data_IF_816548081827
#
_entry.id   IF_816548081827
#
_cell.length_a   1.000
_cell.length_b   1.000
_cell.length_c   1.000
_cell.angle_alpha   90.00
_cell.angle_beta   90.00
_cell.angle_gamma   90.00
#
_symmetry.space_group_name_H-M   'P 1'
#
loop_
_entity.id
_entity.type
_entity.pdbx_description
1 polymer ?
#
# COMPACT_ATOMS: atom_id res chain seq x y z
N UNK A 1 -14.02 57.59 -24.26
CA UNK A 1 -12.64 57.25 -24.17
C UNK A 1 -12.53 56.32 -23.06
N UNK A 2 -13.37 54.80 -23.57
CA UNK A 2 -13.40 53.83 -24.41
C UNK A 2 -11.72 53.57 -24.57
N UNK A 3 -10.75 52.57 -25.01
CA UNK A 3 -11.06 51.58 -24.16
C UNK A 3 -10.11 51.00 -23.88
N UNK A 4 -9.97 49.83 -22.85
CA UNK A 4 -8.66 49.50 -22.49
C UNK A 4 -9.02 47.80 -22.09
N UNK A 5 -9.10 47.39 -23.74
CA UNK A 5 -8.74 46.17 -23.60
C UNK A 5 -9.12 44.73 -23.13
N UNK A 6 -10.58 44.89 -23.53
CA UNK A 6 -11.03 43.34 -22.79
C UNK A 6 -10.63 42.27 -23.32
N UNK A 7 -9.84 41.92 -24.33
CA UNK A 7 -9.01 40.62 -24.86
C UNK A 7 -8.35 40.42 -23.93
N UNK A 8 -7.19 41.17 -23.27
CA UNK A 8 -6.51 40.84 -23.06
C UNK A 8 -6.84 39.96 -21.07
N UNK A 9 -7.69 40.21 -20.63
CA UNK A 9 -8.17 39.69 -19.56
C UNK A 9 -9.12 37.92 -20.22
N UNK A 10 -9.65 37.98 -21.29
CA UNK A 10 -10.07 36.69 -21.57
C UNK A 10 -8.91 35.71 -22.00
N UNK A 11 -7.80 36.76 -22.71
CA UNK A 11 -6.72 35.18 -23.01
C UNK A 11 -5.78 34.90 -21.98
N UNK A 12 -5.91 35.85 -20.53
CA UNK A 12 -5.35 35.60 -19.24
C UNK A 12 -5.86 34.51 -18.80
N UNK A 13 -7.59 34.35 -18.30
CA UNK A 13 -8.04 33.18 -18.29
C UNK A 13 -8.16 31.97 -18.85
N UNK A 14 -8.07 31.58 -19.75
CA UNK A 14 -7.47 30.95 -21.08
C UNK A 14 -6.57 30.47 -20.83
N UNK A 15 -5.42 30.71 -20.83
CA UNK A 15 -4.05 30.02 -20.41
C UNK A 15 -4.25 29.94 -19.28
N UNK A 16 -4.90 30.08 -18.21
CA UNK A 16 -4.60 29.41 -16.67
C UNK A 16 -5.99 28.21 -16.55
N UNK A 17 -7.23 28.19 -17.32
CA UNK A 17 -8.19 27.26 -17.98
C UNK A 17 -7.41 26.08 -19.01
N UNK A 18 -6.40 26.03 -19.68
CA UNK A 18 -5.29 25.20 -20.69
C UNK A 18 -4.15 24.57 -19.51
N UNK A 19 -3.69 25.25 -18.55
CA UNK A 19 -2.64 25.05 -17.95
C UNK A 19 -3.23 23.70 -16.63
N UNK A 20 -4.36 23.97 -16.22
CA UNK A 20 -5.02 23.22 -15.00
C UNK A 20 -5.26 21.97 -15.92
N UNK A 21 -5.79 22.09 -16.88
CA UNK A 21 -6.15 20.71 -17.81
C UNK A 21 -5.10 19.91 -17.73
N UNK A 22 -3.13 20.22 -17.53
CA UNK A 22 -2.78 19.17 -17.80
C UNK A 22 -1.75 19.10 -16.20
N UNK A 23 -2.26 19.49 -15.56
CA UNK A 23 -2.84 18.57 -14.07
C UNK A 23 -3.40 17.44 -13.58
N UNK A 24 -4.12 17.42 -14.85
CA UNK A 24 -5.17 16.34 -14.26
C UNK A 24 -4.27 14.87 -15.21
N UNK A 25 -3.06 15.05 -14.82
CA UNK A 25 -2.95 13.59 -15.47
C UNK A 25 -3.55 12.83 -13.73
N UNK A 26 -4.62 11.85 -14.24
CA UNK A 26 -5.32 11.58 -13.00
C UNK A 26 -4.26 10.49 -12.19
N UNK A 27 -4.23 10.45 -10.62
CA UNK A 27 -3.25 9.84 -10.28
C UNK A 27 -3.68 8.41 -10.94
N UNK A 28 -4.77 8.00 -11.21
CA UNK A 28 -4.54 6.57 -11.89
C UNK A 28 -4.60 6.51 -12.72
N UNK A 29 -3.79 7.25 -13.74
CA UNK A 29 -3.04 6.85 -15.23
C UNK A 29 -1.68 6.84 -14.51
N UNK A 30 -1.36 7.51 -14.02
CA UNK A 30 0.34 7.06 -13.61
C UNK A 30 0.42 6.09 -12.99
N UNK A 31 -0.35 5.50 -11.63
CA UNK A 31 -0.89 4.16 -11.68
C UNK A 31 -0.53 2.77 -12.33
N UNK A 32 -1.51 2.98 -13.43
CA UNK A 32 -1.55 2.20 -14.78
C UNK A 32 0.04 2.23 -15.76
N UNK A 33 0.45 2.99 -15.57
CA UNK A 33 1.99 2.87 -16.38
C UNK A 33 2.79 2.36 -15.68
N UNK A 34 2.86 2.44 -14.31
CA UNK A 34 4.12 1.89 -13.26
C UNK A 34 3.73 0.45 -12.72
N UNK A 35 2.30 -0.03 -13.01
CA UNK A 35 2.23 -1.84 -13.20
C UNK A 35 3.03 -2.74 -14.18
N UNK A 36 3.31 -2.07 -15.55
CA UNK A 36 4.26 -2.80 -16.34
C UNK A 36 5.75 -3.27 -16.03
N UNK A 37 6.44 -2.20 -15.09
CA UNK A 37 7.41 -2.74 -14.58
C UNK A 37 7.65 -1.93 -13.84
N UNK A 38 7.04 -2.62 -12.44
CA UNK A 38 6.67 -2.15 -10.83
C UNK A 38 8.14 -1.56 -10.13
N UNK A 39 8.29 -0.60 -10.07
CA UNK A 39 9.16 0.49 -9.38
C UNK A 39 8.21 0.78 -7.96
N UNK A 40 8.32 -0.26 -7.19
CA UNK A 40 8.08 -0.32 -5.88
C UNK A 40 8.22 1.32 -4.73
N UNK A 41 9.27 1.78 -5.44
CA UNK A 41 9.68 2.81 -4.46
C UNK A 41 8.84 3.88 -4.80
N UNK A 42 8.46 4.16 -6.00
CA UNK A 42 8.06 5.19 -6.79
C UNK A 42 6.56 4.88 -6.71
N UNK A 43 5.96 3.96 -6.60
CA UNK A 43 4.39 3.16 -5.53
C UNK A 43 4.11 3.41 -4.51
N UNK A 44 5.58 3.52 -3.77
CA UNK A 44 5.45 3.27 -2.09
C UNK A 44 5.38 5.05 -1.90
N UNK A 45 5.95 5.89 -2.18
CA UNK A 45 6.19 7.05 -2.57
C UNK A 45 4.58 7.99 -2.75
N UNK A 46 4.08 7.39 -4.19
CA UNK A 46 2.71 8.12 -4.11
C UNK A 46 1.55 7.41 -3.72
N UNK A 47 2.00 6.32 -3.00
CA UNK A 47 1.30 6.19 -1.28
C UNK A 47 1.04 7.01 -0.27
N UNK A 48 2.26 7.15 0.14
CA UNK A 48 2.49 8.19 1.31
C UNK A 48 1.77 9.53 1.20
N UNK A 49 1.54 10.04 -0.45
CA UNK A 49 1.27 11.33 -0.70
C UNK A 49 -0.36 11.47 -0.84
N UNK A 50 -0.58 10.38 -1.19
CA UNK A 50 -2.31 9.86 -1.51
C UNK A 50 -2.93 9.85 -0.38
N UNK A 51 -2.98 9.89 0.98
CA UNK A 51 -3.36 9.56 1.80
C UNK A 51 -4.70 8.74 2.01
N UNK A 52 -5.96 9.79 2.75
CA UNK A 52 -6.80 8.82 2.75
C UNK A 52 -7.22 8.79 1.61
N UNK A 53 -7.39 9.26 0.12
CA UNK A 53 -7.68 9.04 -1.54
C UNK A 53 -6.96 7.51 -1.50
N UNK A 54 -6.25 6.94 -1.28
CA UNK A 54 -5.43 5.61 -1.42
C UNK A 54 -6.13 4.45 -0.76
N UNK A 55 -6.85 4.65 -0.22
CA UNK A 55 -7.62 3.75 0.30
C UNK A 55 -8.37 2.69 -0.50
N UNK A 56 -9.25 3.16 -1.45
CA UNK A 56 -9.98 2.73 -2.37
C UNK A 56 -9.30 2.10 -3.76
N UNK A 57 -7.73 2.52 -3.92
CA UNK A 57 -6.70 1.52 -4.77
C UNK A 57 -5.51 0.82 -3.91
N UNK A 58 -5.84 0.81 -2.82
CA UNK A 58 -4.46 0.51 -1.95
C UNK A 58 -4.22 -0.72 -1.65
N UNK A 59 -6.03 -1.81 -1.69
CA UNK A 59 -5.40 -3.30 -2.38
C UNK A 59 -4.97 -3.70 -3.83
N UNK A 60 -5.25 -2.73 -4.67
CA UNK A 60 -5.03 -3.06 -5.81
C UNK A 60 -3.15 -2.64 -6.27
N UNK A 61 -2.94 -1.74 -5.29
CA UNK A 61 -1.07 -1.06 -5.64
C UNK A 61 -0.29 -1.58 -4.22
N UNK A 62 -1.03 -2.17 -3.34
CA UNK A 62 -0.11 -3.04 -2.27
C UNK A 62 0.20 -4.39 -2.63
N UNK A 63 -0.54 -5.17 -3.34
CA UNK A 63 -0.56 -6.14 -3.96
C UNK A 63 0.85 -6.67 -4.88
N UNK A 64 1.14 -5.78 -5.76
CA UNK A 64 2.72 -5.22 -6.38
C UNK A 64 3.25 -5.16 -5.27
N UNK A 65 3.40 -4.41 -4.28
CA UNK A 65 3.94 -4.43 -3.40
C UNK A 65 4.77 -6.15 -2.54
N UNK A 66 3.82 -6.55 -2.46
CA UNK A 66 3.66 -7.81 -1.91
C UNK A 66 5.09 -8.66 -2.95
N UNK A 67 4.24 -9.31 -3.70
CA UNK A 67 4.54 -9.62 -5.16
C UNK A 67 6.38 -8.89 -5.11
N UNK A 68 6.77 -7.66 -5.25
CA UNK A 68 8.10 -7.68 -5.39
C UNK A 68 8.97 -8.01 -4.13
N UNK A 69 8.54 -7.57 -3.01
CA UNK A 69 9.15 -8.10 -1.98
C UNK A 69 9.08 -9.52 -2.06
N UNK A 70 8.37 -10.57 -2.35
CA UNK A 70 8.26 -11.95 -2.41
C UNK A 70 9.97 -12.09 -3.30
N UNK A 71 9.55 -11.86 -4.96
CA UNK A 71 10.49 -12.02 -5.57
C UNK A 71 12.14 -11.53 -5.00
N UNK A 72 12.24 -10.69 -4.38
CA UNK A 72 13.40 -10.48 -3.89
C UNK A 72 13.81 -11.00 -2.42
N UNK A 73 13.07 -11.84 -1.80
CA UNK A 73 13.12 -12.20 -0.65
C UNK A 73 14.67 -13.10 -0.26
N UNK A 74 15.57 -12.51 0.85
CA UNK A 74 16.82 -13.91 0.84
C UNK A 74 17.89 -12.80 -0.38
N UNK A 75 17.51 -11.78 -1.00
CA UNK A 75 18.61 -10.99 -1.63
C UNK A 75 19.13 -9.91 -0.88
N UNK A 76 20.04 -9.55 -1.36
CA UNK A 76 20.71 -7.87 -1.22
C UNK A 76 19.28 -6.96 -1.33
N UNK A 77 18.54 -7.01 -2.06
CA UNK A 77 17.85 -5.32 -2.07
C UNK A 77 16.63 -6.02 -0.90
N UNK A 78 16.57 -7.30 -0.32
CA UNK A 78 15.24 -7.17 0.47
C UNK A 78 15.07 -5.87 1.65
N UNK A 79 16.09 -5.69 1.64
CA UNK A 79 15.70 -4.07 2.93
C UNK A 79 15.26 -2.98 2.37
N UNK A 80 15.73 -2.87 0.89
CA UNK A 80 15.07 -1.47 -0.11
C UNK A 80 13.56 -1.87 -0.10
N UNK A 81 13.03 -2.98 -0.48
CA UNK A 81 12.18 -3.38 -0.82
C UNK A 81 11.25 -3.38 0.96
N UNK A 82 11.46 -3.69 1.80
CA UNK A 82 10.55 -4.14 2.92
C UNK A 82 10.61 -2.41 3.72
N UNK A 83 11.44 -1.67 3.10
CA UNK A 83 11.49 -0.60 3.42
C UNK A 83 10.28 0.29 2.75
N UNK A 84 10.39 -0.17 1.42
CA UNK A 84 8.90 0.85 0.34
C UNK A 84 7.78 0.16 1.02
N UNK A 85 7.79 -1.49 1.23
CA UNK A 85 6.46 -1.79 1.72
C UNK A 85 5.86 -0.98 3.41
N UNK A 86 6.19 -0.94 4.28
CA UNK A 86 6.58 -0.82 5.05
C UNK A 86 6.11 0.55 5.08
N UNK A 87 6.89 2.05 4.11
CA UNK A 87 6.42 2.91 4.30
C UNK A 87 4.90 3.02 3.51
N UNK A 88 4.64 2.04 2.86
CA UNK A 88 3.16 2.09 2.57
C UNK A 88 1.91 1.45 3.86
N UNK A 89 2.44 0.71 4.40
CA UNK A 89 1.88 0.59 5.92
C UNK A 89 1.86 1.46 6.84
N UNK A 90 2.70 2.06 6.96
CA UNK A 90 2.49 3.44 8.04
C UNK A 90 2.03 4.83 7.24
N UNK A 91 1.75 4.78 6.07
CA UNK A 91 0.77 5.87 5.53
C UNK A 91 -0.78 5.57 6.28
N UNK A 92 -0.76 4.45 6.64
CA UNK A 92 -2.31 3.87 6.69
C UNK A 92 -2.90 4.54 7.98
N UNK A 93 -3.62 5.67 8.27
CA UNK A 93 -4.04 5.91 9.19
C UNK A 93 -5.99 6.18 9.36
N UNK A 94 -6.81 5.37 8.74
CA UNK A 94 -7.84 4.80 9.28
C UNK A 94 -8.09 3.31 9.03
N UNK A 95 -9.26 3.19 9.55
CA UNK A 95 -9.87 1.99 9.80
C UNK A 95 -10.37 1.33 8.59
N UNK A 96 -10.42 1.64 7.26
CA UNK A 96 -11.29 1.45 6.13
C UNK A 96 -9.53 0.69 5.43
N UNK A 97 -8.85 1.53 5.43
CA UNK A 97 -7.14 1.69 4.64
C UNK A 97 -6.54 0.15 5.52
N UNK A 98 -6.41 0.24 7.21
CA UNK A 98 -6.12 -1.25 7.93
C UNK A 98 -7.31 -2.55 7.40
N UNK A 99 -7.74 -2.20 7.22
CA UNK A 99 -9.09 -3.70 7.08
C UNK A 99 -8.70 -4.03 5.39
N UNK A 100 -8.11 -3.28 4.91
CA UNK A 100 -8.12 -3.50 3.40
C UNK A 100 -6.60 -4.41 3.70
N UNK A 101 -5.55 -3.84 3.73
CA UNK A 101 -4.13 -4.51 4.15
C UNK A 101 -4.29 -5.84 5.22
N UNK A 102 -4.82 -6.06 5.57
CA UNK A 102 -5.52 -6.99 6.75
C UNK A 102 -6.29 -7.99 5.59
N UNK A 103 -6.87 -7.28 4.54
CA UNK A 103 -7.79 -8.44 3.84
C UNK A 103 -6.87 -8.97 2.95
N UNK A 104 -5.97 -7.71 2.21
CA UNK A 104 -5.15 -8.49 1.02
C UNK A 104 -3.69 -9.66 1.71
N UNK A 105 -3.31 -9.27 3.07
CA UNK A 105 -2.36 -9.98 3.71
C UNK A 105 -2.52 -11.25 3.99
N UNK A 106 -4.30 -11.20 4.66
CA UNK A 106 -4.44 -12.60 5.29
C UNK A 106 -5.14 -13.79 3.81
N UNK A 107 -5.56 -13.10 2.90
CA UNK A 107 -6.11 -13.88 1.79
C UNK A 107 -4.63 -14.97 1.23
N UNK A 108 -3.07 -14.59 1.37
CA UNK A 108 -2.39 -14.74 0.50
C UNK A 108 -1.47 -16.05 1.07
N UNK A 109 -1.97 -16.85 2.32
CA UNK A 109 -1.56 -18.05 2.74
C UNK A 109 -1.55 -18.89 1.63
N UNK A 110 -2.67 -19.66 0.59
CA UNK A 110 -2.48 -20.48 -0.69
C UNK A 110 -1.89 -19.69 -1.74
N UNK A 111 -0.96 -19.05 -1.25
CA UNK A 111 -0.04 -18.42 -3.43
C UNK A 111 1.12 -18.93 -2.84
N UNK A 112 2.76 -18.58 -3.46
CA UNK A 112 3.78 -19.22 -3.44
C UNK A 112 4.13 -19.17 -2.25
N UNK A 113 5.03 -19.94 -2.02
CA UNK A 113 5.73 -19.69 -0.83
C UNK A 113 6.10 -18.34 -0.23
N UNK A 114 6.95 -18.22 -1.32
CA UNK A 114 7.62 -16.57 -1.15
C UNK A 114 6.54 -15.34 -0.68
N UNK A 115 5.53 -15.51 -1.79
CA UNK A 115 4.19 -14.45 -1.12
C UNK A 115 3.76 -14.52 0.12
N UNK A 116 3.74 -15.81 0.36
CA UNK A 116 3.36 -16.27 1.72
C UNK A 116 3.92 -16.00 3.12
N UNK A 117 5.70 -16.26 2.70
CA UNK A 117 6.55 -15.71 3.57
C UNK A 117 6.45 -13.83 3.27
N UNK A 118 6.37 -13.27 2.65
CA UNK A 118 6.25 -11.96 2.50
C UNK A 118 4.88 -11.38 3.27
N UNK A 119 3.89 -11.97 2.56
CA UNK A 119 2.46 -12.05 3.79
C UNK A 119 2.65 -11.66 5.31
N UNK A 120 3.16 -12.63 5.47
CA UNK A 120 3.51 -12.74 7.10
C UNK A 120 4.39 -11.94 7.99
N UNK A 121 5.59 -11.42 6.80
CA UNK A 121 6.59 -10.59 7.91
C UNK A 121 5.54 -9.70 7.65
N UNK A 122 5.07 -8.96 6.70
CA UNK A 122 4.59 -7.90 6.16
C UNK A 122 3.52 -7.32 7.61
N UNK A 123 2.64 -8.52 7.85
CA UNK A 123 1.15 -8.77 8.70
C UNK A 123 1.95 -8.53 10.38
N UNK A 124 2.84 -9.40 10.27
CA UNK A 124 3.76 -9.05 12.07
C UNK A 124 3.98 -7.49 11.82
N UNK A 125 5.06 -7.04 11.04
CA UNK A 125 4.98 -5.38 11.19
C UNK A 125 3.57 -5.00 11.40
N UNK A 126 2.79 -5.01 10.53
CA UNK A 126 1.54 -4.26 10.48
C UNK A 126 0.87 -4.03 11.87
N UNK A 127 0.47 -5.55 12.21
CA UNK A 127 -0.08 -5.34 13.86
C UNK A 127 0.76 -4.82 14.64
N UNK A 128 1.75 -4.35 14.91
CA UNK A 128 3.29 -3.95 15.42
C UNK A 128 2.96 -2.77 15.73
N UNK A 129 3.02 -2.27 14.78
CA UNK A 129 2.92 -0.75 14.34
C UNK A 129 1.77 0.05 13.72
N UNK A 130 0.57 -0.56 13.61
CA UNK A 130 -0.18 0.28 13.71
C UNK A 130 -0.39 1.00 14.04
N UNK A 131 -0.63 2.60 13.60
CA UNK A 131 -1.21 3.78 14.08
C UNK A 131 -2.81 3.52 14.12
N UNK A 132 -3.62 2.89 14.24
CA UNK A 132 -5.37 2.26 13.44
C UNK A 132 -5.37 1.23 14.59
N UNK A 133 -6.04 1.46 15.83
CA UNK A 133 -6.54 0.78 16.54
C UNK A 133 -7.27 -0.97 15.72
N UNK A 134 -7.00 -2.19 16.20
CA UNK A 134 -7.16 -3.04 15.50
C UNK A 134 -8.31 -3.89 16.42
N UNK A 135 -8.36 -3.40 17.35
CA UNK A 135 -9.61 -4.07 18.28
C UNK A 135 -10.88 -4.85 17.47
N UNK A 136 -11.70 -4.37 16.37
CA UNK A 136 -12.40 -5.19 15.66
C UNK A 136 -11.81 -5.59 14.69
N UNK A 137 -10.82 -5.86 14.23
CA UNK A 137 -10.23 -6.60 13.12
C UNK A 137 -9.52 -8.57 14.15
N UNK A 138 -9.40 -8.09 15.62
CA UNK A 138 -9.09 -9.04 16.25
C UNK A 138 -8.87 -10.72 15.86
N UNK A 139 -10.54 -10.57 15.59
CA UNK A 139 -11.06 -12.23 15.17
C UNK A 139 -10.65 -12.37 13.81
N UNK A 140 -10.54 -11.51 12.25
CA UNK A 140 -10.08 -11.95 11.71
C UNK A 140 -8.84 -12.16 11.29
N UNK A 141 -7.64 -11.10 12.09
CA UNK A 141 -6.43 -11.62 12.69
C UNK A 141 -5.88 -12.62 12.96
N UNK A 142 -6.14 -13.41 14.33
CA UNK A 142 -6.60 -14.57 14.88
C UNK A 142 -7.06 -15.39 13.84
N UNK A 143 -7.99 -15.77 13.17
CA UNK A 143 -8.39 -16.85 12.24
C UNK A 143 -7.52 -16.87 10.87
N UNK A 144 -7.07 -15.58 10.42
CA UNK A 144 -5.62 -15.48 9.09
C UNK A 144 -4.81 -16.22 9.48
N UNK A 145 -4.48 -15.75 11.05
CA UNK A 145 -2.85 -15.98 11.30
C UNK A 145 -3.01 -17.26 11.58
N UNK A 146 -4.18 -18.13 11.83
CA UNK A 146 -3.93 -19.48 12.46
C UNK A 146 -4.32 -20.27 10.71
N UNK A 147 -4.23 -19.81 9.52
CA UNK A 147 -4.13 -19.81 8.29
C UNK A 147 -2.62 -20.06 7.72
N UNK A 148 -1.70 -19.17 8.22
CA UNK A 148 -0.33 -18.99 7.99
C UNK A 148 0.66 -20.36 9.29
N UNK A 149 -0.70 -21.26 10.02
CA UNK A 149 -0.09 -22.07 10.86
C UNK A 149 -0.13 -23.45 10.04
N UNK A 150 -0.84 -23.33 9.09
CA UNK A 150 -0.86 -24.57 7.76
C UNK A 150 0.47 -24.54 6.96
N UNK A 151 1.19 -24.11 7.23
CA UNK A 151 2.74 -24.12 6.77
C UNK A 151 3.80 -24.92 7.42
N UNK A 152 4.50 -25.53 7.04
CA UNK A 152 5.25 -26.27 7.41
C UNK A 152 6.96 -25.09 7.72
N UNK A 153 7.04 -23.93 6.88
CA UNK A 153 7.85 -23.42 7.13
C UNK A 153 8.07 -22.04 8.49
N UNK A 154 8.78 -22.01 8.97
CA UNK A 154 9.42 -21.61 10.22
C UNK A 154 9.30 -20.00 9.78
N UNK A 155 9.52 -19.87 8.39
CA UNK A 155 9.85 -18.08 7.94
C UNK A 155 8.08 -17.66 7.83
N UNK A 156 7.39 -18.81 7.67
CA UNK A 156 6.00 -17.82 7.84
C UNK A 156 5.38 -18.03 9.47
N UNK A 157 5.90 -19.31 10.42
CA UNK A 157 5.20 -18.85 11.25
C UNK A 157 5.59 -18.77 12.38
N UNK A 158 6.87 -18.30 12.48
CA UNK A 158 7.73 -17.31 13.18
C UNK A 158 6.56 -15.86 13.50
N UNK A 159 7.32 -15.11 12.15
CA UNK A 159 6.17 -13.80 11.72
C UNK A 159 4.45 -14.01 12.07
N UNK A 160 3.73 -14.66 11.72
CA UNK A 160 2.33 -14.87 12.10
C UNK A 160 2.21 -14.89 13.62
N UNK A 161 3.28 -15.81 14.81
CA UNK A 161 3.27 -16.01 16.26
C UNK A 161 3.73 -14.58 16.32
N UNK A 162 4.71 -14.18 15.99
CA UNK A 162 4.70 -12.49 16.28
C UNK A 162 3.49 -11.72 16.59
N UNK A 163 3.10 -11.79 15.27
CA UNK A 163 1.91 -11.08 15.26
C UNK A 163 0.65 -11.28 16.17
N UNK A 164 0.04 -12.94 16.30
CA UNK A 164 -0.82 -13.18 17.43
C UNK A 164 -0.05 -12.67 19.25
N UNK A 165 0.76 -12.79 18.87
CA UNK A 165 1.28 -11.91 20.36
C UNK A 165 1.03 -10.93 20.87
N UNK A 166 1.54 -10.16 19.59
CA UNK A 166 0.96 -8.50 20.02
C UNK A 166 -0.61 -8.13 19.95
N UNK A 167 -1.39 -9.15 19.31
CA UNK A 167 -2.84 -8.52 20.17
C UNK A 167 -3.37 -9.25 21.01
N UNK A 168 -2.68 -10.11 21.65
CA UNK A 168 -2.91 -10.89 23.20
C UNK A 168 -2.26 -9.81 24.25
N UNK A 169 -1.44 -9.05 24.07
CA UNK A 169 -0.86 -8.30 25.20
C UNK A 169 -1.87 -7.19 25.43
#
# INVERSE_FOLDING_TARGET
MEGLNIKEKQQCGFQLHHKYHALSVSLFDIFKLTVGTVNTKALAHLATVAGESLNKHLGKIFSPIVTSLSMKLFTDRQPEEMENAVMVLDSVIDESGSQLILDVLLQRHYESKQIEIASAILLSYFVQNSKVPLSDSFGQIIRGCLNFYTSEDKAVINPATEALSSIVK
#
